data_IF_740580390577
#
_entry.id   IF_740580390577
#
_cell.length_a   1.000
_cell.length_b   1.000
_cell.length_c   1.000
_cell.angle_alpha   90.00
_cell.angle_beta   90.00
_cell.angle_gamma   90.00
#
_symmetry.space_group_name_H-M   'P 1'
#
loop_
_entity.id
_entity.type
_entity.pdbx_description
1 polymer ?
#
# COMPACT_ATOMS: atom_id res chain seq x y z
N UNK A 1 6.80 -21.13 -4.46
CA UNK A 1 6.52 -19.58 -4.13
C UNK A 1 6.88 -18.88 -5.93
N UNK A 2 8.15 -18.41 -6.36
CA UNK A 2 8.58 -17.75 -7.35
C UNK A 2 7.67 -17.98 -8.56
N UNK A 3 7.90 -19.72 -8.88
CA UNK A 3 7.10 -19.93 -10.02
C UNK A 3 5.12 -19.75 -9.96
N UNK A 4 4.72 -19.66 -9.16
CA UNK A 4 3.47 -19.59 -8.92
C UNK A 4 3.36 -18.12 -9.63
N UNK A 5 3.89 -16.73 -8.60
CA UNK A 5 3.80 -15.46 -9.06
C UNK A 5 3.89 -15.62 -10.64
N UNK A 6 5.07 -15.87 -11.16
CA UNK A 6 5.78 -15.81 -12.77
C UNK A 6 4.23 -16.31 -13.87
N UNK A 7 3.94 -17.49 -13.28
CA UNK A 7 2.70 -17.87 -13.52
C UNK A 7 1.56 -17.48 -13.50
N UNK A 8 0.72 -16.65 -12.36
CA UNK A 8 0.25 -15.98 -12.01
C UNK A 8 0.31 -14.66 -13.24
N UNK A 9 1.05 -14.19 -13.06
CA UNK A 9 1.56 -12.94 -13.89
C UNK A 9 1.35 -13.22 -15.67
N UNK A 10 1.70 -13.74 -15.78
CA UNK A 10 1.76 -14.48 -17.24
C UNK A 10 0.43 -14.82 -17.83
N UNK A 11 -0.32 -15.39 -17.20
CA UNK A 11 -1.47 -15.74 -17.38
C UNK A 11 -2.55 -14.08 -17.41
N UNK A 12 -2.28 -13.51 -16.14
CA UNK A 12 -2.93 -12.25 -15.84
C UNK A 12 -2.55 -11.36 -17.54
N UNK A 13 -1.08 -11.44 -18.05
CA UNK A 13 -0.88 -10.76 -19.15
C UNK A 13 -1.63 -11.42 -20.41
N UNK A 14 -1.32 -12.38 -20.59
CA UNK A 14 -2.84 -12.90 -21.80
C UNK A 14 -3.89 -13.10 -21.66
N UNK A 15 -4.27 -12.53 -20.37
CA UNK A 15 -5.84 -12.41 -19.95
C UNK A 15 -6.23 -10.82 -21.13
N UNK A 16 -5.30 -9.90 -20.51
CA UNK A 16 -5.37 -8.91 -20.98
C UNK A 16 -4.90 -8.56 -22.29
N UNK A 17 -4.36 -9.19 -22.78
CA UNK A 17 -4.45 -9.64 -24.42
C UNK A 17 -5.39 -9.99 -24.90
N UNK A 18 -6.03 -11.18 -24.51
CA UNK A 18 -7.46 -11.45 -25.00
C UNK A 18 -8.49 -10.49 -25.22
N UNK A 19 -8.53 -9.57 -23.49
CA UNK A 19 -9.74 -8.58 -23.53
C UNK A 19 -9.28 -7.60 -24.30
N UNK A 20 -8.28 -7.39 -24.37
CA UNK A 20 -7.66 -6.57 -25.35
C UNK A 20 -8.31 -6.49 -27.05
N UNK A 21 -7.82 -7.79 -27.33
CA UNK A 21 -8.11 -8.29 -28.85
C UNK A 21 -10.02 -8.32 -29.08
N UNK A 22 -10.70 -8.33 -28.06
CA UNK A 22 -12.00 -8.32 -28.12
C UNK A 22 -12.90 -6.65 -28.09
N UNK A 23 -12.13 -5.89 -27.33
CA UNK A 23 -12.00 -5.00 -27.41
C UNK A 23 -11.84 -3.80 -28.23
N UNK A 24 -10.70 -4.50 -28.85
CA UNK A 24 -10.92 -3.88 -30.26
C UNK A 24 -11.26 -3.72 -31.31
N UNK A 25 -12.35 -5.18 -31.30
CA UNK A 25 -13.19 -5.69 -32.54
C UNK A 25 -14.27 -4.34 -32.57
N UNK A 26 -14.71 -4.00 -31.03
CA UNK A 26 -15.49 -3.49 -31.14
C UNK A 26 -15.53 -1.62 -30.86
N UNK A 27 -14.54 -1.67 -30.78
CA UNK A 27 -14.20 0.08 -30.84
C UNK A 27 -13.44 0.47 -32.42
N UNK A 28 -14.61 1.12 -32.88
CA UNK A 28 -14.28 1.41 -34.63
C UNK A 28 -12.56 1.63 -34.51
N UNK A 29 -12.32 2.12 -35.54
CA UNK A 29 -11.56 2.10 -36.76
C UNK A 29 -10.51 3.48 -35.39
N UNK A 30 -8.92 3.31 -35.15
CA UNK A 30 -8.23 3.92 -33.99
C UNK A 30 -8.28 5.06 -34.47
N UNK A 31 -8.61 6.20 -33.59
CA UNK A 31 -8.60 7.56 -34.36
C UNK A 31 -7.08 7.66 -34.05
N UNK A 32 -6.53 8.49 -34.82
CA UNK A 32 -5.17 8.89 -35.04
C UNK A 32 -4.67 9.15 -33.66
N UNK A 33 -3.32 8.60 -32.91
CA UNK A 33 -3.16 9.18 -31.23
C UNK A 33 -2.30 10.44 -32.12
N UNK A 34 -3.22 11.46 -31.30
CA UNK A 34 -2.67 12.80 -31.13
C UNK A 34 -1.72 12.83 -30.40
N UNK A 35 -1.27 12.37 -29.65
CA UNK A 35 0.26 12.11 -28.48
C UNK A 35 1.28 11.14 -29.50
N UNK A 36 2.37 12.16 -29.52
CA UNK A 36 3.72 11.41 -29.60
C UNK A 36 4.06 10.68 -28.79
N UNK A 37 4.67 9.52 -29.14
CA UNK A 37 5.02 8.29 -28.46
C UNK A 37 5.81 8.84 -27.40
N UNK A 38 6.80 9.70 -27.25
CA UNK A 38 7.58 10.06 -26.57
C UNK A 38 6.72 10.86 -25.26
N UNK A 39 6.02 11.53 -25.46
CA UNK A 39 5.13 12.08 -24.58
C UNK A 39 4.33 10.94 -23.39
N UNK A 40 4.05 9.89 -24.05
CA UNK A 40 3.67 8.87 -23.05
C UNK A 40 4.91 8.01 -22.45
N UNK A 41 6.32 8.30 -22.83
CA UNK A 41 7.19 7.79 -21.82
C UNK A 41 7.74 9.02 -20.79
N UNK A 42 7.15 9.76 -21.55
CA UNK A 42 7.85 11.31 -20.33
C UNK A 42 6.86 10.76 -19.36
N UNK A 43 5.47 10.98 -19.51
CA UNK A 43 4.35 10.71 -18.32
C UNK A 43 4.76 9.12 -17.56
N UNK A 44 5.24 8.18 -18.62
CA UNK A 44 5.68 6.84 -17.51
C UNK A 44 6.88 7.06 -16.80
N UNK A 45 7.76 7.47 -17.34
CA UNK A 45 8.91 7.71 -16.80
C UNK A 45 9.42 7.80 -15.10
N UNK A 46 8.17 9.06 -14.74
CA UNK A 46 8.54 9.07 -13.23
C UNK A 46 7.74 8.26 -12.78
N UNK A 47 6.85 7.55 -13.01
CA UNK A 47 5.99 6.35 -12.33
C UNK A 47 6.88 4.97 -12.34
N UNK A 48 7.79 5.20 -13.03
CA UNK A 48 8.40 3.99 -13.48
C UNK A 48 9.70 3.93 -12.50
N UNK A 49 10.18 5.14 -12.45
CA UNK A 49 11.65 5.60 -11.24
C UNK A 49 11.05 5.47 -10.25
N UNK A 50 9.60 5.38 -9.58
CA UNK A 50 9.01 5.76 -8.64
C UNK A 50 8.94 4.00 -8.26
N UNK A 51 8.73 3.90 -8.70
CA UNK A 51 8.50 1.96 -8.70
C UNK A 51 9.65 1.15 -8.43
N UNK A 52 10.76 1.67 -9.17
CA UNK A 52 11.63 0.97 -9.06
C UNK A 52 12.70 1.19 -8.14
N UNK A 53 12.52 2.61 -7.70
CA UNK A 53 13.07 3.06 -6.37
C UNK A 53 12.31 2.40 -5.29
N UNK A 54 11.20 2.34 -4.97
CA UNK A 54 10.33 1.71 -3.81
C UNK A 54 10.69 0.37 -3.67
N UNK A 55 10.75 -0.16 -4.93
CA UNK A 55 11.33 -1.77 -4.92
C UNK A 55 12.63 -1.92 -4.63
N UNK A 56 13.68 -1.32 -4.91
CA UNK A 56 15.06 -0.94 -4.31
C UNK A 56 14.92 -1.05 -2.98
N UNK A 57 14.40 0.18 -2.35
CA UNK A 57 14.31 0.59 -0.86
C UNK A 57 14.07 -0.72 -0.10
N UNK A 58 12.70 -1.24 -0.58
CA UNK A 58 12.35 -2.59 0.06
C UNK A 58 13.17 -3.70 -0.11
N UNK A 59 13.89 -4.53 -1.18
CA UNK A 59 14.94 -5.40 -0.97
C UNK A 59 16.03 -4.68 -0.32
N UNK A 60 16.32 -3.21 -0.19
CA UNK A 60 17.93 -2.98 1.07
C UNK A 60 17.16 -3.12 2.54
N UNK A 61 16.01 -2.86 2.69
CA UNK A 61 15.49 -2.95 3.35
C UNK A 61 14.88 -4.79 4.25
N UNK A 62 14.57 -5.31 3.46
CA UNK A 62 14.24 -7.14 3.47
C UNK A 62 15.76 -7.48 3.98
N UNK A 63 16.81 -7.34 3.28
CA UNK A 63 18.33 -7.63 3.64
C UNK A 63 18.83 -7.36 4.55
N UNK A 64 18.82 -6.01 4.79
CA UNK A 64 19.55 -4.89 6.52
C UNK A 64 18.43 -5.38 7.15
N UNK A 65 17.00 -5.74 8.24
CA UNK A 65 16.74 -5.22 8.68
C UNK A 65 16.36 -6.84 9.55
N UNK A 66 16.68 -7.92 8.90
CA UNK A 66 16.90 -9.13 9.43
C UNK A 66 18.55 -9.53 9.45
N UNK A 67 19.63 -8.70 8.60
CA UNK A 67 20.80 -8.86 9.17
C UNK A 67 21.25 -7.71 10.20
N UNK A 68 20.55 -6.80 10.93
CA UNK A 68 20.71 -6.12 11.95
C UNK A 68 20.10 -6.94 13.26
N UNK A 69 18.32 -7.49 13.13
CA UNK A 69 18.52 -8.57 14.06
C UNK A 69 18.85 -9.51 14.54
N UNK A 70 19.71 -9.86 13.60
CA UNK A 70 20.85 -11.28 13.52
C UNK A 70 22.13 -10.45 14.46
N UNK A 71 22.23 -9.32 14.45
CA UNK A 71 23.99 -9.06 15.53
C UNK A 71 22.99 -8.37 16.28
N UNK A 72 22.01 -8.21 16.47
CA UNK A 72 21.64 -8.00 17.91
C UNK A 72 20.84 -8.74 18.85
N UNK A 73 20.46 -10.05 18.18
CA UNK A 73 20.27 -10.78 18.59
C UNK A 73 21.22 -12.15 19.21
N UNK A 74 20.61 -13.02 19.99
CA UNK A 74 21.47 -14.09 20.38
C UNK A 74 21.94 -15.32 19.26
N UNK A 75 21.10 -15.01 18.12
CA UNK A 75 21.90 -16.10 16.88
C UNK A 75 21.25 -15.71 15.44
N UNK A 76 22.13 -15.53 14.78
CA UNK A 76 21.31 -15.12 13.58
C UNK A 76 19.62 -15.68 13.23
N UNK A 77 19.22 -17.64 13.66
CA UNK A 77 18.13 -17.77 13.54
C UNK A 77 17.46 -17.44 14.38
N UNK A 78 17.74 -16.62 15.67
CA UNK A 78 16.38 -16.40 16.34
C UNK A 78 16.45 -14.77 15.92
N UNK A 79 17.18 -13.91 15.14
CA UNK A 79 16.72 -12.89 14.36
C UNK A 79 15.75 -13.02 13.45
N UNK A 80 16.02 -13.75 12.55
CA UNK A 80 15.29 -14.23 11.26
C UNK A 80 14.11 -14.96 11.73
N UNK A 81 13.86 -15.33 12.50
CA UNK A 81 12.32 -16.22 13.52
C UNK A 81 11.73 -14.51 14.01
N UNK A 82 12.07 -13.59 14.85
CA UNK A 82 11.64 -12.71 15.47
C UNK A 82 11.39 -11.76 13.45
N UNK A 83 12.05 -11.35 12.97
CA UNK A 83 11.60 -10.90 11.66
C UNK A 83 10.64 -11.67 11.11
N UNK A 84 10.41 -12.78 10.84
CA UNK A 84 9.36 -13.42 9.72
C UNK A 84 8.36 -13.50 10.68
N UNK A 85 7.74 -13.65 12.20
CA UNK A 85 6.93 -13.06 13.51
C UNK A 85 5.98 -11.93 13.15
N UNK A 86 7.42 -11.03 13.33
CA UNK A 86 7.09 -9.73 13.06
C UNK A 86 6.60 -9.24 11.66
N UNK A 87 6.80 -9.86 10.43
CA UNK A 87 6.11 -9.42 9.07
C UNK A 87 5.23 -10.41 8.86
N UNK A 88 5.44 -11.62 9.35
CA UNK A 88 4.31 -12.48 8.89
C UNK A 88 3.17 -13.01 9.84
N UNK A 89 3.13 -12.73 10.99
CA UNK A 89 2.02 -12.31 11.83
C UNK A 89 1.58 -11.50 12.83
N UNK A 90 2.49 -10.73 13.19
CA UNK A 90 2.15 -9.37 13.53
C UNK A 90 1.35 -8.25 12.49
N UNK A 91 2.48 -7.70 11.21
CA UNK A 91 1.79 -6.87 10.38
C UNK A 91 0.44 -7.43 9.43
N UNK A 92 0.01 -8.90 9.38
CA UNK A 92 -1.16 -8.98 9.10
C UNK A 92 -2.28 -8.49 9.60
N UNK A 93 -2.15 -8.87 11.00
CA UNK A 93 -3.34 -8.46 11.96
C UNK A 93 -3.03 -6.88 11.96
N UNK A 94 -1.91 -6.17 11.86
CA UNK A 94 -2.60 -4.49 12.07
C UNK A 94 -3.06 -4.49 10.49
N UNK A 95 -2.70 -5.04 10.00
CA UNK A 95 -2.83 -4.06 8.31
C UNK A 95 -4.48 -4.94 8.15
N UNK A 96 -5.17 -5.68 9.10
CA UNK A 96 -6.83 -6.41 8.79
C UNK A 96 -7.69 -5.01 8.84
N UNK A 97 -7.89 -4.39 10.15
CA UNK A 97 -8.66 -2.71 10.27
C UNK A 97 -8.21 -2.01 8.82
N UNK A 98 -6.91 -2.24 8.47
CA UNK A 98 -6.75 -1.13 7.27
C UNK A 98 -7.32 -1.25 5.74
N UNK A 99 -7.60 -2.68 5.65
CA UNK A 99 -8.17 -3.36 4.65
C UNK A 99 -9.73 -2.93 4.35
N UNK A 100 -10.37 -2.02 5.29
CA UNK A 100 -11.06 -1.20 4.91
C UNK A 100 -11.54 0.02 4.43
N UNK A 101 -10.01 1.00 4.78
CA UNK A 101 -9.82 2.15 4.43
C UNK A 101 -9.56 2.24 3.22
N UNK A 102 -7.99 1.03 3.08
CA UNK A 102 -7.84 0.81 1.60
C UNK A 102 -9.30 0.66 0.11
N UNK A 103 -9.68 0.14 0.66
CA UNK A 103 -11.08 -0.10 -0.34
C UNK A 103 -11.72 1.41 -0.28
N UNK A 104 -11.91 2.17 0.83
CA UNK A 104 -12.67 3.27 0.92
C UNK A 104 -11.57 4.14 -0.13
N UNK A 105 -10.69 3.88 0.05
CA UNK A 105 -9.40 5.33 -0.34
C UNK A 105 -10.05 4.77 -2.12
N UNK A 106 -9.58 3.44 -2.60
CA UNK A 106 -9.67 2.94 -3.84
C UNK A 106 -11.12 3.47 -4.62
N UNK A 107 -12.07 3.67 -3.86
CA UNK A 107 -13.27 3.92 -3.81
C UNK A 107 -13.30 5.69 -4.75
N UNK A 108 -12.72 6.37 -3.55
CA UNK A 108 -12.69 8.03 -3.30
C UNK A 108 -11.98 8.37 -4.31
N UNK A 109 -10.95 7.45 -4.81
CA UNK A 109 -9.46 7.95 -5.68
C UNK A 109 -10.19 8.88 -7.07
N UNK A 110 -11.29 8.02 -7.79
CA UNK A 110 -11.74 8.84 -8.85
C UNK A 110 -13.13 10.09 -8.71
N UNK A 111 -13.40 9.86 -7.45
CA UNK A 111 -13.81 11.55 -7.45
C UNK A 111 -13.06 12.52 -6.75
N UNK A 112 -11.85 12.31 -6.28
CA UNK A 112 -11.25 13.04 -5.71
C UNK A 112 -10.24 13.67 -7.45
N UNK A 113 -9.92 12.62 -8.12
CA UNK A 113 -9.51 13.09 -9.50
C UNK A 113 -10.19 13.99 -10.60
N UNK A 114 -11.51 13.59 -10.44
CA UNK A 114 -12.76 14.60 -11.25
C UNK A 114 -12.67 16.27 -10.31
N UNK A 115 -12.86 15.93 -9.40
CA UNK A 115 -13.09 17.75 -8.07
C UNK A 115 -12.11 17.79 -8.56
N UNK A 116 -10.56 17.50 -8.85
CA UNK A 116 -9.50 18.24 -8.58
C UNK A 116 -9.17 18.80 -10.43
N UNK A 117 -9.67 17.73 -11.39
CA UNK A 117 -9.43 18.39 -12.94
C UNK A 117 -10.38 19.17 -13.49
N UNK A 118 -11.84 19.28 -12.26
CA UNK A 118 -12.98 20.37 -12.65
C UNK A 118 -12.47 21.73 -11.85
N UNK A 119 -11.42 21.81 -10.70
CA UNK A 119 -10.95 22.97 -10.09
C UNK A 119 -12.21 23.34 -9.34
N UNK A 120 -12.84 22.11 -8.41
CA UNK A 120 -13.72 22.29 -7.30
C UNK A 120 -13.20 22.23 -5.87
N UNK A 121 -12.38 22.96 -5.74
CA UNK A 121 -11.83 23.20 -4.50
C UNK A 121 -12.17 22.67 -3.33
N UNK A 122 -13.36 23.89 -2.89
CA UNK A 122 -14.67 23.08 -1.70
C UNK A 122 -15.12 21.40 -1.99
N UNK A 123 -15.10 21.40 -3.11
CA UNK A 123 -15.76 19.47 -3.20
C UNK A 123 -14.64 18.73 -2.82
N UNK A 124 -13.17 18.93 -3.37
CA UNK A 124 -11.93 18.16 -2.99
C UNK A 124 -11.11 18.71 -1.67
N UNK A 125 -11.39 19.50 -1.00
CA UNK A 125 -11.42 19.74 0.55
C UNK A 125 -12.23 18.69 1.57
N UNK A 126 -13.56 18.61 1.05
CA UNK A 126 -14.45 18.00 1.66
C UNK A 126 -14.31 16.21 1.79
N UNK A 127 -13.75 15.98 0.37
CA UNK A 127 -13.70 14.77 -0.02
C UNK A 127 -12.34 14.31 1.07
N UNK A 128 -10.87 15.20 1.42
CA UNK A 128 -9.69 15.18 1.83
C UNK A 128 -10.35 14.92 3.15
N UNK A 129 -10.48 15.74 3.78
CA UNK A 129 -11.08 16.51 5.21
C UNK A 129 -12.18 15.06 5.51
N UNK A 130 -12.87 14.35 4.90
CA UNK A 130 -13.88 13.36 5.07
C UNK A 130 -13.03 11.62 5.22
N UNK A 131 -12.01 11.84 4.31
CA UNK A 131 -11.26 10.63 3.84
C UNK A 131 -10.28 10.54 5.20
N UNK A 132 -9.71 11.34 5.74
CA UNK A 132 -8.69 11.61 7.21
C UNK A 132 -9.38 11.38 8.01
N UNK A 133 -10.77 12.28 8.37
CA UNK A 133 -11.72 12.06 9.42
C UNK A 133 -11.66 10.72 9.86
N UNK A 134 -12.13 9.67 8.81
CA UNK A 134 -12.55 8.44 8.44
C UNK A 134 -11.31 7.73 9.37
N UNK A 135 -10.60 8.07 8.34
CA UNK A 135 -9.32 7.01 8.84
C UNK A 135 -8.65 7.38 10.16
N UNK A 136 -8.49 8.67 10.44
CA UNK A 136 -8.43 9.03 12.40
C UNK A 136 -9.35 8.21 13.21
N UNK A 137 -10.74 8.43 12.56
CA UNK A 137 -11.48 7.82 13.98
C UNK A 137 -11.94 6.01 13.88
N UNK A 138 -11.57 5.55 12.76
CA UNK A 138 -10.86 4.41 12.61
C UNK A 138 -9.99 3.58 13.33
N UNK A 139 -8.76 4.43 12.99
CA UNK A 139 -7.09 3.94 13.41
C UNK A 139 -6.88 4.10 14.48
N UNK A 140 -7.63 5.03 15.50
CA UNK A 140 -7.21 5.36 17.15
C UNK A 140 -8.07 4.41 17.66
N UNK A 141 -9.30 4.23 17.84
CA UNK A 141 -10.11 3.26 18.35
C UNK A 141 -9.29 1.45 18.44
N UNK A 142 -9.18 1.33 16.89
CA UNK A 142 -8.06 0.04 16.33
C UNK A 142 -6.67 -0.08 17.17
N UNK A 143 -5.99 0.99 17.14
CA UNK A 143 -4.81 0.98 17.64
C UNK A 143 -4.83 1.05 18.92
N UNK A 144 -5.62 1.56 19.89
CA UNK A 144 -6.24 1.63 21.18
C UNK A 144 -6.31 0.02 21.58
N UNK A 145 -7.47 -0.61 20.61
CA UNK A 145 -7.35 -1.87 21.19
C UNK A 145 -6.30 -2.99 21.17
N UNK A 146 -5.39 -2.84 20.15
CA UNK A 146 -4.29 -3.72 20.08
C UNK A 146 -3.36 -3.52 21.01
N UNK A 147 -3.41 -2.09 21.54
CA UNK A 147 -2.81 -1.77 22.91
C UNK A 147 -2.91 -2.74 24.10
N UNK A 148 -4.47 -1.95 24.45
CA UNK A 148 -4.82 -2.55 25.57
C UNK A 148 -5.15 -4.36 25.52
N UNK A 149 -5.57 -5.17 24.40
CA UNK A 149 -5.58 -6.61 23.98
C UNK A 149 -4.69 -7.37 23.24
N UNK A 150 -3.32 -6.80 23.11
CA UNK A 150 -2.56 -7.34 22.71
C UNK A 150 -1.94 -8.36 22.91
N UNK A 151 -2.24 -8.40 24.28
CA UNK A 151 -1.96 -10.94 24.50
C UNK A 151 -3.00 -11.35 24.51
N UNK A 152 -4.28 -11.10 24.31
CA UNK A 152 -5.03 -11.58 24.37
C UNK A 152 -5.05 -12.19 22.48
N UNK A 153 -5.03 -11.52 22.09
CA UNK A 153 -5.35 -11.08 20.67
C UNK A 153 -4.15 -11.82 20.04
N UNK A 154 -2.85 -11.95 20.55
CA UNK A 154 -1.79 -12.86 20.16
C UNK A 154 -1.89 -14.17 20.29
N UNK A 155 -2.54 -14.03 22.05
CA UNK A 155 -2.67 -16.10 22.07
C UNK A 155 -4.01 -16.41 21.19
N UNK A 156 -4.95 -15.36 21.13
CA UNK A 156 -5.71 -16.23 20.26
C UNK A 156 -5.32 -16.42 18.80
N UNK A 157 -4.68 -15.84 17.99
CA UNK A 157 -4.33 -15.91 17.25
C UNK A 157 -3.81 -16.37 16.56
N UNK A 158 -2.12 -16.92 17.28
CA UNK A 158 -1.04 -17.16 17.36
C UNK A 158 -0.33 -18.50 18.63
N UNK A 159 -1.25 -18.22 19.60
CA UNK A 159 -0.89 -18.91 20.68
C UNK A 159 0.82 -18.64 21.33
N UNK A 160 1.17 -17.20 20.88
CA UNK A 160 2.43 -16.88 21.26
C UNK A 160 2.03 -15.36 22.04
N UNK A 161 2.85 -15.14 23.24
CA UNK A 161 2.80 -14.03 23.72
C UNK A 161 3.93 -12.73 23.08
N UNK A 162 5.03 -13.03 22.34
CA UNK A 162 5.86 -12.60 21.77
C UNK A 162 5.26 -11.73 20.42
N UNK A 163 3.73 -12.69 19.64
CA UNK A 163 3.05 -11.83 18.67
C UNK A 163 2.38 -10.33 19.67
N UNK A 164 1.46 -10.92 20.99
CA UNK A 164 1.34 -10.11 21.84
C UNK A 164 1.66 -8.60 22.16
N UNK A 165 3.21 -8.74 22.32
CA UNK A 165 4.64 -7.96 22.58
C UNK A 165 4.54 -7.06 20.79
N UNK A 166 4.69 -6.89 19.93
CA UNK A 166 4.56 -6.53 18.58
C UNK A 166 3.28 -5.85 18.59
N UNK A 167 2.54 -6.49 18.48
CA UNK A 167 0.72 -5.80 18.48
C UNK A 167 0.58 -4.45 19.44
N UNK A 168 1.44 -4.94 20.84
CA UNK A 168 1.38 -3.72 21.93
C UNK A 168 2.42 -2.39 21.05
N UNK A 169 2.90 -2.50 20.57
CA UNK A 169 4.54 -1.34 19.93
C UNK A 169 3.87 -1.27 18.97
N UNK A 170 3.26 -2.52 17.93
CA UNK A 170 2.53 -1.42 16.85
C UNK A 170 1.56 -0.67 17.05
N UNK A 171 0.04 -0.96 17.91
CA UNK A 171 -0.51 -0.35 18.32
C UNK A 171 -1.17 1.33 17.93
N UNK A 172 -0.10 1.94 18.53
CA UNK A 172 0.18 3.24 18.99
C UNK A 172 0.70 4.23 17.63
N UNK A 173 1.60 3.09 16.55
CA UNK A 173 1.99 3.78 15.64
C UNK A 173 0.74 3.20 14.35
N UNK A 174 -0.40 2.50 14.49
CA UNK A 174 -1.50 2.51 13.42
C UNK A 174 -2.09 3.53 13.33
N UNK A 175 -2.20 4.37 13.89
CA UNK A 175 -3.14 5.65 13.12
C UNK A 175 -1.90 6.69 12.25
N UNK A 176 -0.32 6.69 12.96
CA UNK A 176 0.53 6.75 11.70
C UNK A 176 0.68 6.85 10.56
N UNK A 177 0.67 4.99 10.30
CA UNK A 177 0.67 4.07 9.08
C UNK A 177 -0.06 4.38 8.18
N UNK A 178 -1.63 4.46 9.19
CA UNK A 178 -3.06 4.50 8.54
C UNK A 178 -3.40 6.13 7.75
N UNK A 179 -2.82 7.03 8.58
CA UNK A 179 -3.20 8.39 7.62
C UNK A 179 -1.73 8.50 6.89
N UNK A 180 -0.54 8.02 6.60
CA UNK A 180 0.24 8.05 5.81
C UNK A 180 -0.35 7.37 4.81
N UNK A 181 -0.22 5.87 4.99
CA UNK A 181 -0.97 5.38 3.48
C UNK A 181 -2.24 6.23 2.59
N UNK A 182 -2.90 6.95 3.45
CA UNK A 182 -4.50 7.34 3.16
C UNK A 182 -3.49 8.67 2.48
N UNK A 183 -2.60 9.37 3.14
CA UNK A 183 -1.95 10.74 2.32
C UNK A 183 -1.32 10.32 1.05
N UNK A 184 -1.01 9.11 0.82
CA UNK A 184 -0.04 8.84 -0.48
C UNK A 184 -0.84 8.39 -1.29
N UNK A 185 -2.10 7.66 -0.82
CA UNK A 185 -3.19 7.45 -1.91
C UNK A 185 -4.23 8.57 -2.63
N UNK A 186 -4.30 9.79 -1.65
CA UNK A 186 -5.19 11.01 -2.35
C UNK A 186 -3.96 11.74 -2.90
N UNK A 187 -2.39 11.96 -2.73
CA UNK A 187 -1.62 12.36 -3.46
C UNK A 187 -1.30 11.59 -5.28
N UNK A 188 -1.65 10.46 -5.11
CA UNK A 188 -2.04 9.75 -6.22
C UNK A 188 -2.85 10.27 -7.47
N UNK A 189 -3.87 10.45 -6.35
CA UNK A 189 -5.40 10.50 -6.87
C UNK A 189 -5.38 12.25 -7.65
N UNK A 190 -4.33 12.79 -6.83
CA UNK A 190 -4.81 14.19 -7.72
C UNK A 190 -3.49 14.24 -8.81
N UNK A 191 -2.52 13.49 -9.22
CA UNK A 191 -1.21 13.19 -10.20
C UNK A 191 -0.06 13.86 -9.76
N UNK A 192 0.15 14.48 -7.87
CA UNK A 192 0.95 14.47 -7.49
C UNK A 192 2.05 13.82 -7.22
N UNK A 193 2.40 12.61 -8.24
CA UNK A 193 3.04 11.43 -7.64
C UNK A 193 4.68 12.16 -7.04
N UNK A 194 4.92 13.18 -7.93
CA UNK A 194 6.72 13.41 -7.47
C UNK A 194 6.94 14.49 -6.54
N UNK A 195 5.30 14.55 -5.95
CA UNK A 195 5.68 15.27 -4.75
C UNK A 195 5.63 14.57 -3.63
N UNK A 196 5.89 13.23 -3.48
CA UNK A 196 6.00 12.24 -2.80
C UNK A 196 7.42 12.04 -2.95
N UNK A 197 8.55 12.41 -3.77
CA UNK A 197 9.36 12.47 -3.50
C UNK A 197 10.66 13.98 -2.82
N UNK A 198 9.40 15.03 -2.67
CA UNK A 198 10.20 16.10 -2.54
C UNK A 198 10.16 16.32 -1.03
N UNK A 199 9.45 15.19 -0.02
CA UNK A 199 9.50 15.45 1.55
C UNK A 199 9.88 14.32 2.08
#
# INVERSE_FOLDING_TARGET
>A
AVVGSTVSEAASWCYMMACWGGARRTLGPPQKPHLPPWAIVQGLAPIAANQYLTSFLRTVENVMVPSCLAVAAASREVGLAQYGALRGMAMPVVFFPFSFLATLSTLLMPEITRAAERGERKTLQRLVQRTLLVTVVLSVPAGGLFCLFSGEIGMLLYQSGEIGLYLRVLGPLMPLMYLESMVDGILKGLGEQLATFRY
#
